data_IF_754519688681
#
_entry.id   IF_754519688681
#
_cell.length_a   1.000
_cell.length_b   1.000
_cell.length_c   1.000
_cell.angle_alpha   90.00
_cell.angle_beta   90.00
_cell.angle_gamma   90.00
#
_symmetry.space_group_name_H-M   'P 1'
#
loop_
_entity.id
_entity.type
_entity.pdbx_description
1 polymer ?
#
# COMPACT_ATOMS: atom_id res chain seq x y z
N UNK A 1 7.66 3.57 -1.66
CA UNK A 1 7.89 4.98 -1.67
C UNK A 1 8.27 5.73 -2.80
N UNK A 2 7.60 6.43 -3.18
CA UNK A 2 8.33 7.34 -4.66
C UNK A 2 9.17 8.06 -4.69
N UNK A 3 10.07 7.84 -5.44
CA UNK A 3 11.36 8.77 -5.64
C UNK A 3 11.31 10.18 -5.05
N UNK A 4 12.08 11.08 -4.43
CA UNK A 4 11.84 12.08 -4.20
C UNK A 4 10.39 12.30 -3.75
N UNK A 5 9.51 11.87 -2.85
CA UNK A 5 8.26 12.27 -2.75
C UNK A 5 7.23 12.71 -4.08
N UNK A 6 7.91 11.92 -5.12
CA UNK A 6 6.98 12.39 -6.18
C UNK A 6 5.47 11.82 -5.97
N UNK A 7 4.21 12.57 -6.40
CA UNK A 7 3.51 12.36 -6.14
C UNK A 7 2.88 11.36 -7.13
N UNK A 8 3.25 10.39 -7.34
CA UNK A 8 3.06 9.67 -8.87
C UNK A 8 1.72 9.08 -8.61
N UNK A 9 0.79 9.01 -7.30
CA UNK A 9 0.01 8.01 -7.93
C UNK A 9 -1.82 9.71 -7.28
N UNK A 10 -0.94 10.82 -7.46
CA UNK A 10 -2.60 12.01 -7.88
C UNK A 10 -3.07 11.26 -9.02
N UNK A 11 -2.51 10.55 -10.08
CA UNK A 11 -3.10 10.03 -11.01
C UNK A 11 -3.88 8.96 -10.74
N UNK A 12 -5.00 9.01 -10.91
CA UNK A 12 -6.14 7.41 -10.39
C UNK A 12 -5.57 6.40 -11.15
N UNK A 13 -5.22 6.86 -12.16
CA UNK A 13 -5.32 5.45 -13.05
C UNK A 13 -3.69 4.63 -13.18
N UNK A 14 -2.98 5.41 -11.88
CA UNK A 14 -1.78 5.05 -11.83
C UNK A 14 -2.04 4.31 -10.23
N UNK A 15 -2.98 4.88 -9.53
CA UNK A 15 -3.69 4.17 -8.00
C UNK A 15 -4.45 2.79 -8.61
N UNK A 16 -4.95 2.89 -9.32
CA UNK A 16 -5.77 1.81 -9.94
C UNK A 16 -4.53 0.57 -10.44
N UNK A 17 -3.93 1.01 -11.09
CA UNK A 17 -2.88 0.31 -11.60
C UNK A 17 -1.90 -0.67 -10.18
N UNK A 18 -1.65 0.28 -9.62
CA UNK A 18 -0.70 -0.29 -7.77
C UNK A 18 -2.32 -1.60 -7.33
N UNK A 19 -3.42 -1.18 -7.16
CA UNK A 19 -4.42 -1.86 -6.62
C UNK A 19 -4.35 -3.07 -7.33
N UNK A 20 -4.46 -3.33 -8.87
CA UNK A 20 -4.39 -4.00 -9.56
C UNK A 20 -3.43 -5.47 -9.29
N UNK A 21 -2.19 -4.85 -9.02
CA UNK A 21 -1.04 -5.03 -9.14
C UNK A 21 -0.93 -5.76 -7.37
N UNK A 22 -1.02 -5.28 -6.51
CA UNK A 22 -1.47 -5.83 -5.11
C UNK A 22 -2.46 -7.13 -5.40
N UNK A 23 -3.23 -7.09 -5.97
CA UNK A 23 -5.05 -8.12 -5.95
C UNK A 23 -3.78 -9.38 -6.98
N UNK A 24 -3.24 -8.79 -7.98
CA UNK A 24 -2.59 -9.93 -8.93
C UNK A 24 -1.38 -10.22 -7.94
N UNK A 25 -0.67 -9.90 -7.23
CA UNK A 25 0.32 -10.88 -6.47
C UNK A 25 -0.56 -11.74 -5.31
N UNK A 26 -1.53 -11.26 -4.40
CA UNK A 26 -2.64 -12.34 -3.89
C UNK A 26 -3.05 -13.55 -4.92
N UNK A 27 -3.69 -13.26 -5.74
CA UNK A 27 -4.16 -13.99 -7.07
C UNK A 27 -2.46 -15.08 -7.52
N UNK A 28 -1.69 -14.86 -7.63
CA UNK A 28 -0.63 -15.23 -7.89
C UNK A 28 0.17 -15.99 -6.95
N UNK A 29 -0.27 -16.56 -5.39
CA UNK A 29 0.37 -16.70 -4.01
C UNK A 29 1.35 -16.48 -3.55
N UNK A 30 1.84 -14.87 -4.42
CA UNK A 30 2.99 -14.18 -3.32
C UNK A 30 3.09 -13.65 -2.13
N UNK A 31 1.49 -13.32 -1.98
CA UNK A 31 0.82 -12.35 -0.47
C UNK A 31 -0.29 -13.25 -0.35
N UNK A 32 -1.01 -12.64 0.57
CA UNK A 32 -2.46 -12.51 1.43
C UNK A 32 -2.30 -11.45 1.68
N UNK A 33 -2.66 -10.03 1.11
CA UNK A 33 -2.63 -8.69 1.79
C UNK A 33 -4.09 -9.11 2.62
N UNK A 34 -3.97 -8.15 3.75
CA UNK A 34 -5.25 -7.89 4.64
C UNK A 34 -5.40 -6.36 4.25
N UNK A 35 -4.10 -5.74 4.42
CA UNK A 35 -4.67 -3.78 4.07
C UNK A 35 -3.81 -3.24 3.23
N UNK A 36 -4.46 -2.03 2.59
CA UNK A 36 -3.32 -1.07 1.87
C UNK A 36 -3.96 -0.08 1.70
N UNK A 37 -3.46 1.11 1.56
CA UNK A 37 -3.62 2.01 1.37
C UNK A 37 -2.82 3.04 0.32
N UNK A 38 -2.96 3.31 -1.14
CA UNK A 38 -2.26 4.37 -1.92
C UNK A 38 -2.24 5.79 -1.68
N UNK A 39 -1.08 5.81 -0.56
CA UNK A 39 -0.95 7.85 -1.18
C UNK A 39 -0.27 8.15 -2.17
N UNK A 40 -0.49 9.89 -1.90
CA UNK A 40 -0.17 10.11 -3.38
C UNK A 40 1.54 9.86 -3.67
N UNK A 41 2.24 9.51 -3.09
CA UNK A 41 3.69 9.58 -2.98
C UNK A 41 4.24 8.17 -2.66
N UNK A 42 3.26 6.78 -1.79
CA UNK A 42 3.63 6.29 -1.14
C UNK A 42 2.89 4.71 -1.39
N UNK A 43 2.51 3.33 -0.72
CA UNK A 43 1.77 3.07 -0.44
C UNK A 43 1.98 2.54 1.29
N UNK A 44 0.87 2.43 1.67
CA UNK A 44 1.50 1.31 2.88
C UNK A 44 0.70 -0.18 2.62
N UNK A 45 1.40 -0.94 2.63
CA UNK A 45 0.77 -2.75 2.54
C UNK A 45 0.96 -3.41 3.76
N UNK A 46 -0.49 -4.46 4.39
CA UNK A 46 -0.34 -5.01 5.14
C UNK A 46 -0.81 -6.57 4.65
N UNK A 47 0.42 -7.19 4.42
CA UNK A 47 0.31 -8.68 3.97
C UNK A 47 1.18 -9.69 4.79
N UNK A 48 0.51 -10.85 4.34
CA UNK A 48 1.15 -12.28 4.73
C UNK A 48 1.57 -12.93 3.58
N UNK A 49 2.79 -13.08 3.80
CA UNK A 49 3.99 -14.11 3.11
C UNK A 49 3.79 -15.45 2.75
N UNK A 50 3.62 -15.49 1.51
CA UNK A 50 3.20 -16.86 1.54
C UNK A 50 3.85 -17.78 0.24
N UNK A 51 4.70 -17.60 -0.26
CA UNK A 51 5.82 -18.21 -0.91
C UNK A 51 7.18 -17.84 -1.43
N UNK A 52 7.35 -16.30 -0.93
CA UNK A 52 8.38 -15.83 -1.25
C UNK A 52 8.92 -15.08 0.04
N UNK A 53 10.07 -14.64 -0.03
CA UNK A 53 10.47 -13.47 1.53
C UNK A 53 10.13 -11.98 0.89
N UNK A 54 9.89 -11.21 1.68
CA UNK A 54 9.36 -9.54 1.44
C UNK A 54 9.85 -9.11 0.33
N UNK A 55 11.23 -9.37 0.00
CA UNK A 55 12.04 -8.51 -0.50
C UNK A 55 11.89 -8.84 -2.02
N UNK A 56 11.42 -10.24 -2.32
CA UNK A 56 11.20 -10.56 -3.57
C UNK A 56 9.65 -10.15 -4.09
N UNK A 57 8.89 -10.59 -3.06
CA UNK A 57 7.11 -9.71 -3.37
C UNK A 57 7.36 -8.28 -3.41
N UNK A 58 8.66 -7.39 -2.68
CA UNK A 58 8.73 -5.75 -3.12
C UNK A 58 8.96 -5.69 -4.47
N UNK A 59 10.06 -6.35 -4.81
CA UNK A 59 11.12 -6.02 -5.79
C UNK A 59 10.19 -6.03 -7.41
N UNK A 60 9.30 -7.50 -7.01
CA UNK A 60 7.92 -7.20 -8.20
C UNK A 60 6.99 -6.64 -8.32
N UNK A 61 6.51 -6.38 -6.75
CA UNK A 61 5.63 -5.20 -7.13
C UNK A 61 6.47 -3.86 -7.87
N UNK A 62 7.57 -3.44 -7.08
CA UNK A 62 7.84 -2.37 -7.62
C UNK A 62 8.14 -2.09 -9.37
N UNK A 63 8.83 -3.61 -9.76
CA UNK A 63 9.44 -3.19 -11.02
C UNK A 63 8.17 -3.31 -12.39
N UNK A 64 7.13 -4.57 -11.80
CA UNK A 64 5.93 -4.12 -12.68
C UNK A 64 4.94 -3.42 -12.65
N UNK A 65 4.92 -2.40 -11.25
CA UNK A 65 4.48 -1.19 -11.44
C UNK A 65 5.28 -0.39 -12.32
N UNK A 66 6.60 -0.05 -12.02
CA UNK A 66 7.87 1.01 -12.41
C UNK A 66 7.29 0.88 -13.82
N UNK A 67 7.30 -0.28 -14.44
CA UNK A 67 7.17 -0.90 -16.06
C UNK A 67 6.15 -0.09 -17.05
N UNK A 68 4.68 -0.51 -16.19
CA UNK A 68 3.22 0.26 -16.75
C UNK A 68 3.28 1.13 -16.78
N UNK A 69 3.54 1.92 -15.35
CA UNK A 69 3.32 3.28 -15.25
C UNK A 69 4.01 4.26 -16.30
N UNK A 70 5.63 3.74 -16.60
CA UNK A 70 6.15 4.45 -17.59
C UNK A 70 5.96 4.07 -18.84
N UNK A 71 5.70 3.03 -19.00
CA UNK A 71 4.75 2.76 -20.76
C UNK A 71 3.44 3.46 -21.04
N UNK A 72 2.56 3.36 -19.88
CA UNK A 72 1.69 4.87 -19.99
C UNK A 72 1.73 5.97 -19.95
N UNK A 73 2.76 6.70 -19.47
CA UNK A 73 3.42 7.72 -19.00
C UNK A 73 4.30 8.31 -20.76
N UNK A 74 4.33 7.14 -21.65
CA UNK A 74 5.71 7.67 -22.55
C UNK A 74 7.45 8.16 -21.59
N UNK A 75 7.27 7.40 -20.49
CA UNK A 75 8.70 8.05 -19.67
C UNK A 75 9.50 7.15 -19.51
N UNK A 76 10.97 7.24 -19.01
CA UNK A 76 11.85 6.26 -18.85
C UNK A 76 12.13 6.55 -17.40
N UNK A 77 12.62 5.55 -16.44
CA UNK A 77 13.45 6.24 -15.38
C UNK A 77 12.77 5.68 -13.68
N UNK A 78 13.23 5.70 -13.02
CA UNK A 78 13.13 5.16 -11.26
C UNK A 78 12.09 5.72 -11.25
N UNK A 79 11.15 5.26 -11.13
CA UNK A 79 9.31 5.76 -10.01
C UNK A 79 9.84 5.84 -8.57
N UNK A 80 10.54 4.59 -7.67
CA UNK A 80 10.09 4.20 -6.55
C UNK A 80 11.79 4.49 -6.03
N UNK A 81 12.14 4.60 -4.99
CA UNK A 81 13.14 5.12 -3.97
C UNK A 81 13.53 3.49 -3.72
N UNK A 82 15.06 3.42 -3.44
CA UNK A 82 15.67 2.07 -3.33
C UNK A 82 15.08 1.51 -2.18
N UNK A 83 15.42 0.42 -1.42
CA UNK A 83 14.96 -0.45 -0.21
C UNK A 83 13.43 -0.03 -0.10
N UNK A 84 12.82 -0.35 1.27
CA UNK A 84 11.67 -0.49 1.43
C UNK A 84 11.57 -0.52 2.95
N UNK A 85 10.65 -0.13 3.90
CA UNK A 85 10.28 0.40 4.94
C UNK A 85 9.82 -1.24 5.15
N UNK A 86 9.74 -1.60 6.87
CA UNK A 86 9.10 -3.24 6.94
C UNK A 86 9.01 -3.23 8.52
N UNK A 87 7.80 -3.80 8.89
CA UNK A 87 7.67 -4.41 10.53
C UNK A 87 6.88 -5.40 10.15
N UNK A 88 7.98 -6.43 11.04
CA UNK A 88 7.38 -7.76 11.13
C UNK A 88 6.01 -8.06 12.57
N UNK A 89 4.74 -7.97 11.94
CA UNK A 89 4.03 -8.14 13.08
C UNK A 89 4.36 -9.89 13.47
N UNK A 90 3.17 -9.50 14.80
CA UNK A 90 3.94 -11.10 15.33
C UNK A 90 2.35 -11.78 16.09
N UNK A 91 1.37 -11.16 16.18
CA UNK A 91 0.08 -11.54 16.85
C UNK A 91 -1.10 -10.91 16.17
N UNK A 92 -2.43 -11.20 16.30
CA UNK A 92 -3.25 -11.43 15.75
C UNK A 92 -3.84 -9.80 15.88
N UNK A 93 -4.29 -9.62 17.43
CA UNK A 93 -4.83 -8.72 17.95
C UNK A 93 -3.11 -7.52 17.29
N UNK A 94 -2.33 -7.74 17.18
CA UNK A 94 -1.32 -6.77 16.33
C UNK A 94 -2.25 -6.24 14.76
N UNK A 95 -2.59 -7.17 14.08
CA UNK A 95 -2.89 -7.00 12.72
C UNK A 95 -3.89 -5.93 12.37
N UNK A 96 -5.24 -6.40 13.57
CA UNK A 96 -6.22 -5.13 13.41
C UNK A 96 -5.86 -3.98 13.14
N UNK A 97 -5.10 -3.69 14.74
CA UNK A 97 -4.70 -2.13 14.87
C UNK A 97 -3.63 -1.77 13.98
N UNK A 98 -2.72 -2.77 12.94
CA UNK A 98 -1.80 -1.92 11.91
C UNK A 98 -3.12 -1.67 10.73
N UNK A 99 -3.67 -2.43 10.38
CA UNK A 99 -5.23 -2.41 9.55
C UNK A 99 -5.45 -0.98 9.62
N UNK A 100 -6.25 -0.94 10.87
CA UNK A 100 -6.81 0.48 11.47
C UNK A 100 -5.73 1.86 11.01
N UNK A 101 -4.46 2.03 11.51
CA UNK A 101 -3.54 2.64 11.49
C UNK A 101 -2.92 2.98 10.24
N UNK A 102 -3.06 1.69 9.08
CA UNK A 102 -3.36 1.92 7.76
C UNK A 102 -4.31 2.71 7.06
N UNK A 103 -5.37 2.68 7.47
CA UNK A 103 -6.34 3.20 6.65
C UNK A 103 -7.08 4.59 7.29
N UNK A 104 -5.94 4.86 8.53
CA UNK A 104 -6.11 6.25 9.23
C UNK A 104 -4.74 7.25 7.86
N UNK A 105 -3.87 6.96 7.67
CA UNK A 105 -3.19 7.41 6.87
C UNK A 105 -3.51 8.81 6.05
N UNK A 106 -4.63 8.18 5.09
CA UNK A 106 -5.16 9.57 4.70
C UNK A 106 -5.61 11.14 5.63
N UNK A 107 -5.89 10.46 6.36
CA UNK A 107 -6.89 10.94 7.45
C UNK A 107 -5.88 12.35 8.32
N UNK A 108 -4.95 11.62 8.81
CA UNK A 108 -3.43 11.92 9.21
C UNK A 108 -2.78 12.76 8.43
N UNK A 109 -2.83 12.42 6.94
CA UNK A 109 -2.34 13.47 6.05
C UNK A 109 -2.92 14.62 5.58
N UNK A 110 -4.48 14.48 5.83
CA UNK A 110 -5.40 15.81 5.62
C UNK A 110 -5.85 15.31 4.23
N UNK A 111 -5.60 14.64 3.67
CA UNK A 111 -6.27 13.73 2.34
C UNK A 111 -7.47 13.26 2.35
N UNK A 112 -8.04 13.33 3.53
CA UNK A 112 -9.44 12.38 3.49
C UNK A 112 -10.28 13.17 5.11
N UNK A 113 -11.55 13.01 5.14
CA UNK A 113 -12.39 13.52 6.50
C UNK A 113 -12.21 12.54 7.24
N UNK A 114 -12.63 11.05 7.08
CA UNK A 114 -12.88 10.18 8.04
C UNK A 114 -12.17 8.83 6.87
N UNK A 115 -11.84 7.91 7.80
CA UNK A 115 -11.48 6.25 7.56
C UNK A 115 -12.68 5.72 6.18
N UNK A 116 -12.06 5.40 4.85
CA UNK A 116 -12.91 5.14 3.85
C UNK A 116 -13.36 6.31 3.26
N UNK A 117 -13.32 7.64 2.98
CA UNK A 117 -13.19 8.45 1.79
C UNK A 117 -11.95 8.43 1.05
N UNK A 118 -11.13 7.95 1.01
CA UNK A 118 -9.48 7.55 0.22
C UNK A 118 -10.17 6.58 -0.34
N UNK A 119 -10.44 7.04 -1.98
CA UNK A 119 -10.57 5.81 -2.74
C UNK A 119 -10.11 4.68 -3.12
N UNK A 120 -8.46 4.58 -2.90
CA UNK A 120 -7.16 4.16 -3.39
C UNK A 120 -6.84 3.13 -1.72
N UNK A 121 -8.19 2.56 -1.26
CA UNK A 121 -8.22 1.75 0.34
C UNK A 121 -8.92 0.69 0.28
N UNK A 122 -8.14 -0.30 0.57
CA UNK A 122 -8.89 -1.71 1.07
C UNK A 122 -8.46 -2.20 2.33
N UNK A 123 -9.44 -2.75 2.73
CA UNK A 123 -9.29 -3.64 3.83
C UNK A 123 -9.98 -4.88 4.20
N UNK A 124 -9.26 -6.19 4.77
CA UNK A 124 -9.99 -7.32 5.51
C UNK A 124 -11.14 -7.09 6.21
N UNK A 125 -10.92 -6.22 7.20
CA UNK A 125 -12.40 -5.88 7.81
C UNK A 125 -12.98 -5.17 7.65
N UNK A 126 -14.18 -5.15 7.96
CA UNK A 126 -15.32 -4.16 7.49
C UNK A 126 -14.78 -2.86 7.88
N UNK A 127 -15.41 -1.78 7.77
CA UNK A 127 -14.90 -0.34 7.99
C UNK A 127 -15.41 0.12 8.79
N UNK A 128 -16.78 -0.66 9.68
CA UNK A 128 -17.37 -0.35 10.94
C UNK A 128 -16.78 -0.77 11.60
N UNK A 129 -15.80 -1.63 11.77
CA UNK A 129 -14.94 -1.99 12.55
C UNK A 129 -13.92 -1.43 13.15
N UNK A 130 -13.19 -0.76 12.15
CA UNK A 130 -12.14 0.29 12.20
C UNK A 130 -12.42 1.60 13.06
N UNK A 131 -11.64 1.35 14.35
CA UNK A 131 -11.53 2.55 15.09
C UNK A 131 -9.85 3.45 15.18
N UNK A 132 -10.15 4.80 15.03
CA UNK A 132 -8.72 5.21 15.39
C UNK A 132 -7.92 4.78 15.55
N UNK A 133 -6.57 4.58 15.34
CA UNK A 133 -5.64 4.05 16.12
C UNK A 133 -5.13 4.84 17.23
N UNK A 134 -5.26 5.00 18.27
CA UNK A 134 -4.77 5.77 19.47
C UNK A 134 -3.19 6.59 18.95
N UNK A 135 -2.85 8.02 19.13
CA UNK A 135 -1.61 8.60 18.77
C UNK A 135 -0.14 8.53 19.15
N UNK A 136 -0.27 7.40 19.82
CA UNK A 136 1.05 6.82 20.65
C UNK A 136 1.06 4.95 20.47
N UNK A 137 1.50 4.65 19.28
CA UNK A 137 2.31 3.60 18.73
C UNK A 137 2.88 3.43 17.64
N UNK A 138 4.41 2.89 17.19
CA UNK A 138 4.65 2.83 16.11
C UNK A 138 6.00 3.94 15.85
#
# INVERSE_FOLDING_TARGET
MCRNRHRVFDSPANADLAMQLLGSMDREGLTASLAWIIMPDHIHWLAQLRSHSLGYCVQRFKARSSFLINRRRGSRGAIWQAGYYDHAIRSDASLHRHACYILENPVRAGLAAQIGDHPYGWCRWPLSELEPAGEREW
#
